data_IF_239231807444
#
_entry.id   IF_239231807444
#
_cell.length_a   1.000
_cell.length_b   1.000
_cell.length_c   1.000
_cell.angle_alpha   90.00
_cell.angle_beta   90.00
_cell.angle_gamma   90.00
#
_symmetry.space_group_name_H-M   'P 1'
#
loop_
_entity.id
_entity.type
_entity.pdbx_description
1 polymer ?
#
# COMPACT_ATOMS: atom_id res chain seq x y z
N UNK A 1 33.40 -59.25 11.83
CA UNK A 1 33.15 -58.01 11.42
C UNK A 1 31.72 -56.94 11.50
N UNK A 2 30.87 -57.06 12.66
CA UNK A 2 29.92 -56.37 12.84
C UNK A 2 30.18 -55.08 13.66
N UNK A 3 31.47 -55.37 14.41
CA UNK A 3 31.74 -53.98 15.06
C UNK A 3 32.14 -52.94 14.30
N UNK A 4 32.26 -52.47 13.01
CA UNK A 4 33.00 -51.51 12.32
C UNK A 4 31.77 -50.87 12.04
N UNK A 5 30.55 -50.64 11.78
CA UNK A 5 29.34 -50.35 11.27
C UNK A 5 28.47 -49.32 12.43
N UNK A 6 28.73 -50.11 13.39
CA UNK A 6 28.51 -49.36 14.65
C UNK A 6 29.30 -47.84 15.06
N UNK A 7 30.75 -48.05 14.84
CA UNK A 7 31.38 -47.28 15.19
C UNK A 7 30.99 -46.05 14.53
N UNK A 8 31.24 -46.41 12.88
CA UNK A 8 31.12 -45.51 11.50
C UNK A 8 29.40 -44.58 12.37
N UNK A 9 28.29 -45.06 12.64
CA UNK A 9 26.89 -44.88 13.01
C UNK A 9 26.96 -43.87 13.82
N UNK A 10 27.81 -44.06 15.81
CA UNK A 10 27.83 -43.46 16.50
C UNK A 10 28.86 -41.93 16.24
N UNK A 11 29.84 -41.69 15.20
CA UNK A 11 30.86 -40.82 14.82
C UNK A 11 30.12 -40.34 13.69
N UNK A 12 29.14 -40.36 13.40
CA UNK A 12 28.06 -39.76 12.61
C UNK A 12 27.42 -38.53 13.37
N UNK A 13 26.52 -39.51 14.23
CA UNK A 13 25.44 -38.95 14.84
C UNK A 13 26.56 -37.99 16.07
N UNK A 14 27.91 -38.36 16.58
CA UNK A 14 28.39 -37.09 17.35
C UNK A 14 28.83 -36.00 16.34
N UNK A 15 29.68 -36.17 15.20
CA UNK A 15 29.38 -35.00 14.42
C UNK A 15 28.50 -34.01 14.32
N UNK A 16 27.26 -34.53 13.86
CA UNK A 16 25.60 -33.67 13.68
C UNK A 16 25.31 -33.06 14.95
N UNK A 17 25.75 -33.65 16.44
CA UNK A 17 25.48 -33.14 17.40
C UNK A 17 26.09 -31.90 17.55
N UNK A 18 27.82 -31.83 17.60
CA UNK A 18 29.10 -31.02 17.76
C UNK A 18 28.81 -29.79 16.92
N UNK A 19 28.33 -29.59 15.61
CA UNK A 19 27.72 -28.98 15.07
C UNK A 19 26.22 -28.15 15.40
N UNK A 20 25.45 -28.90 15.81
CA UNK A 20 24.22 -28.03 16.71
C UNK A 20 24.53 -27.18 17.65
N UNK A 21 25.72 -27.51 18.59
CA UNK A 21 25.87 -26.84 19.85
C UNK A 21 27.25 -25.60 19.69
N UNK A 22 28.10 -25.57 18.41
CA UNK A 22 28.56 -23.88 18.12
C UNK A 22 27.81 -23.21 17.50
N UNK A 23 27.51 -21.84 18.54
CA UNK A 23 26.94 -20.96 18.25
C UNK A 23 27.72 -20.12 16.83
N UNK A 24 27.44 -20.34 16.12
CA UNK A 24 27.95 -19.39 14.64
C UNK A 24 28.00 -17.92 15.39
N UNK A 25 29.22 -16.95 15.39
CA UNK A 25 29.50 -16.05 16.20
C UNK A 25 28.85 -14.70 15.62
N UNK A 26 27.53 -14.83 16.45
CA UNK A 26 26.40 -13.46 16.46
C UNK A 26 27.89 -12.02 16.42
N UNK A 27 27.92 -12.17 15.36
CA UNK A 27 28.82 -10.77 15.16
C UNK A 27 28.17 -9.32 15.76
N UNK A 28 28.86 -9.20 16.92
CA UNK A 28 27.92 -7.71 17.54
C UNK A 28 28.53 -6.45 16.88
N UNK A 29 27.90 -6.13 15.79
CA UNK A 29 27.89 -4.85 15.20
C UNK A 29 27.61 -3.32 16.37
N UNK A 30 28.98 -3.15 16.73
CA UNK A 30 29.40 -2.09 17.35
C UNK A 30 28.38 -0.74 16.79
N UNK A 31 27.35 0.03 18.12
CA UNK A 31 26.98 1.13 17.35
C UNK A 31 28.03 2.00 17.58
N UNK A 32 28.55 2.91 16.79
CA UNK A 32 29.93 3.89 16.34
C UNK A 32 29.39 4.76 17.11
N UNK A 33 29.26 5.77 18.43
CA UNK A 33 29.43 6.65 18.96
C UNK A 33 30.38 7.81 18.46
N UNK A 34 29.66 8.31 17.71
CA UNK A 34 30.33 9.73 16.96
C UNK A 34 29.83 11.18 17.84
N UNK A 35 30.79 11.59 18.76
CA UNK A 35 30.03 12.49 19.52
C UNK A 35 29.84 14.33 18.06
N UNK A 36 28.91 14.69 18.94
CA UNK A 36 27.83 15.45 18.35
C UNK A 36 29.01 17.11 18.00
N UNK A 37 29.04 17.62 17.08
CA UNK A 37 29.95 18.61 16.87
C UNK A 37 28.28 19.84 16.87
N UNK A 38 28.05 20.31 17.75
CA UNK A 38 27.26 21.57 17.91
C UNK A 38 27.72 23.03 17.58
N UNK A 39 26.87 23.28 16.34
CA UNK A 39 27.12 24.32 16.12
C UNK A 39 26.63 25.68 16.34
N UNK A 40 26.89 26.66 17.11
CA UNK A 40 26.20 27.81 18.01
C UNK A 40 25.07 28.70 16.65
N UNK A 41 24.02 28.41 17.32
CA UNK A 41 23.05 29.26 16.43
C UNK A 41 23.04 31.00 16.21
N UNK A 42 23.53 31.33 15.23
CA UNK A 42 23.61 32.62 14.39
C UNK A 42 22.38 33.07 14.57
N UNK A 43 22.36 34.36 15.41
CA UNK A 43 20.70 35.01 15.54
C UNK A 43 19.95 34.82 13.95
N UNK A 44 19.39 34.62 13.28
CA UNK A 44 18.44 35.31 12.17
C UNK A 44 17.25 36.08 12.92
N UNK A 45 17.10 37.23 12.51
CA UNK A 45 16.30 38.68 12.92
C UNK A 45 14.94 38.09 12.25
N UNK A 46 13.82 38.55 13.06
CA UNK A 46 12.74 38.26 13.00
C UNK A 46 12.33 38.36 11.16
N UNK A 47 11.85 37.71 10.75
CA UNK A 47 10.41 38.16 10.03
C UNK A 47 9.23 38.23 10.47
N UNK A 48 8.32 39.44 9.80
CA UNK A 48 7.20 39.83 10.12
C UNK A 48 6.30 38.73 10.10
N UNK A 49 5.33 39.12 10.98
CA UNK A 49 4.07 38.03 10.88
C UNK A 49 2.94 37.70 10.02
N UNK A 50 2.85 36.72 8.88
CA UNK A 50 2.18 36.76 7.66
C UNK A 50 0.97 36.20 8.41
N UNK A 51 -0.06 36.73 8.34
CA UNK A 51 -1.65 36.59 9.14
C UNK A 51 -1.52 35.28 7.72
N UNK A 52 -2.04 34.51 8.97
CA UNK A 52 -2.92 33.46 9.16
C UNK A 52 -3.53 33.27 7.66
N UNK A 53 -3.47 32.48 6.48
CA UNK A 53 -3.70 31.21 5.83
C UNK A 53 -3.69 30.11 6.86
N UNK A 54 -4.87 29.70 7.74
CA UNK A 54 -5.22 28.35 8.35
C UNK A 54 -4.77 27.39 7.31
N UNK A 55 -3.77 26.64 7.94
CA UNK A 55 -3.36 25.37 7.19
C UNK A 55 -4.30 24.21 7.62
N UNK A 56 -5.33 23.94 6.42
CA UNK A 56 -6.30 22.13 6.70
C UNK A 56 -5.53 21.79 7.50
N UNK A 57 -4.28 21.53 7.86
CA UNK A 57 -3.42 20.94 9.05
C UNK A 57 -3.45 22.26 10.22
N UNK A 58 -4.35 22.05 11.35
CA UNK A 58 -3.71 23.21 12.80
C UNK A 58 -2.59 21.92 12.52
N UNK A 59 -0.78 22.84 12.56
CA UNK A 59 0.02 22.93 13.45
C UNK A 59 0.14 22.74 14.71
N UNK A 60 -1.21 22.40 15.52
CA UNK A 60 -0.81 22.51 16.50
C UNK A 60 0.45 21.29 17.61
N UNK A 61 1.13 21.41 17.33
CA UNK A 61 1.83 20.07 18.44
C UNK A 61 1.16 19.07 18.50
N UNK A 62 0.92 18.35 17.01
CA UNK A 62 0.59 16.86 16.66
C UNK A 62 2.53 16.28 17.34
N UNK A 63 2.38 15.07 17.77
CA UNK A 63 3.62 14.61 18.29
C UNK A 63 4.08 13.96 17.01
N UNK A 64 5.19 14.81 16.11
CA UNK A 64 6.07 14.81 15.13
C UNK A 64 6.53 12.99 15.59
N UNK A 65 5.56 12.32 14.18
CA UNK A 65 6.00 11.37 14.34
C UNK A 65 4.97 9.76 13.54
N UNK A 66 3.41 10.18 14.03
CA UNK A 66 2.41 9.50 13.67
C UNK A 66 1.29 9.95 12.68
N UNK A 67 0.68 9.65 11.42
CA UNK A 67 -0.38 9.70 10.92
C UNK A 67 -1.50 8.96 11.33
N UNK A 68 -2.47 9.29 11.62
CA UNK A 68 -4.06 8.83 12.32
C UNK A 68 -3.84 7.47 10.82
N UNK A 69 -3.06 6.55 10.82
CA UNK A 69 -3.34 5.28 9.71
C UNK A 69 -3.59 4.25 10.39
N UNK A 70 -4.50 3.21 9.32
CA UNK A 70 -5.33 1.73 9.73
C UNK A 70 -4.14 0.64 9.10
N UNK A 71 -3.93 0.09 10.43
CA UNK A 71 -2.77 -0.96 9.03
C UNK A 71 -3.93 -2.41 9.09
N UNK A 72 -4.13 -3.16 8.21
CA UNK A 72 -4.34 -4.53 8.45
C UNK A 72 -3.89 -5.46 7.14
N UNK A 73 -4.22 -6.71 7.56
CA UNK A 73 -3.72 -7.99 6.62
C UNK A 73 -4.88 -8.35 5.84
N UNK A 74 -4.44 -8.28 4.69
CA UNK A 74 -5.79 -8.92 3.66
C UNK A 74 -5.92 -10.70 3.89
N UNK A 75 -6.98 -11.15 3.75
CA UNK A 75 -7.14 -12.74 3.38
C UNK A 75 -6.11 -13.44 2.31
N UNK A 76 -5.80 -12.42 1.56
CA UNK A 76 -4.38 -13.21 0.42
C UNK A 76 -3.37 -12.84 1.19
N UNK A 77 -2.92 -12.17 2.66
CA UNK A 77 -1.66 -11.80 2.97
C UNK A 77 -1.13 -10.69 2.89
N UNK A 78 -1.66 -9.92 2.17
CA UNK A 78 -0.87 -8.19 1.94
C UNK A 78 -1.20 -8.03 2.84
N UNK A 79 0.02 -6.74 3.01
CA UNK A 79 -0.32 -5.66 4.09
C UNK A 79 -1.10 -4.28 3.18
N UNK A 80 -2.03 -4.41 4.36
CA UNK A 80 -2.87 -2.56 3.95
C UNK A 80 -3.10 -1.48 4.98
N UNK A 81 -2.48 -0.49 4.53
CA UNK A 81 -2.63 0.44 5.45
C UNK A 81 -3.36 2.05 4.55
N UNK A 82 -4.01 2.41 5.97
CA UNK A 82 -5.13 3.44 4.94
C UNK A 82 -5.17 4.71 6.12
N UNK A 83 -4.54 5.98 5.42
CA UNK A 83 -4.30 7.05 6.56
C UNK A 83 -5.64 7.64 5.47
N UNK A 84 -6.73 8.33 6.80
CA UNK A 84 -7.68 9.08 6.53
C UNK A 84 -7.37 10.78 6.24
N UNK A 85 -7.90 11.46 4.95
CA UNK A 85 -7.90 13.05 4.54
C UNK A 85 -8.61 13.56 4.96
N UNK A 86 -8.61 14.74 5.94
CA UNK A 86 -8.95 15.57 6.78
C UNK A 86 -9.29 16.52 5.14
N UNK A 87 -10.73 16.70 4.94
CA UNK A 87 -11.11 17.40 3.97
C UNK A 87 -12.39 18.23 4.69
N UNK A 88 -12.13 20.06 4.01
CA UNK A 88 -12.93 21.00 4.70
C UNK A 88 -14.42 21.02 4.36
N UNK A 89 -15.16 20.81 5.20
CA UNK A 89 -16.83 20.58 5.20
C UNK A 89 -17.20 21.39 3.59
N UNK A 90 -17.67 20.42 2.67
CA UNK A 90 -18.43 20.73 1.71
C UNK A 90 -19.90 21.42 1.34
N UNK A 91 -20.12 22.50 0.55
CA UNK A 91 -21.52 23.05 0.68
C UNK A 91 -22.73 22.08 1.02
N UNK A 92 -23.69 22.87 1.92
CA UNK A 92 -24.79 21.74 2.57
C UNK A 92 -24.50 20.55 3.00
N UNK A 93 -23.36 20.53 3.93
CA UNK A 93 -22.39 19.14 4.20
C UNK A 93 -22.77 18.23 3.67
N UNK A 94 -22.16 18.20 2.50
CA UNK A 94 -21.87 17.35 1.46
C UNK A 94 -19.90 17.32 1.70
N UNK A 95 -19.78 16.59 2.47
CA UNK A 95 -18.12 16.68 2.65
C UNK A 95 -18.26 15.07 2.13
N UNK A 96 -16.96 14.49 0.85
CA UNK A 96 -16.43 13.14 0.77
C UNK A 96 -15.30 13.04 1.59
N UNK A 97 -15.56 11.39 1.70
CA UNK A 97 -14.75 10.91 3.02
C UNK A 97 -13.63 10.30 1.86
N UNK A 98 -12.50 11.23 1.67
CA UNK A 98 -10.84 10.57 1.67
C UNK A 98 -10.24 9.90 2.19
N UNK A 99 -9.33 9.39 1.95
CA UNK A 99 -7.83 8.27 2.40
C UNK A 99 -7.02 8.09 1.59
N UNK A 100 -5.79 8.35 1.72
CA UNK A 100 -4.54 7.83 1.50
C UNK A 100 -4.74 6.04 1.51
N UNK A 101 -4.76 4.92 0.52
CA UNK A 101 -4.36 3.52 1.15
C UNK A 101 -3.56 3.29 0.43
N UNK A 102 -2.40 2.50 0.92
CA UNK A 102 -1.65 1.29 0.46
C UNK A 102 -1.33 -0.16 0.59
N UNK A 103 -1.29 -0.79 -0.67
CA UNK A 103 -1.44 -2.29 -0.33
C UNK A 103 -0.41 -2.82 -0.94
N UNK A 104 0.29 -3.40 -0.32
CA UNK A 104 1.36 -4.77 -0.48
C UNK A 104 1.55 -5.17 -2.12
N UNK A 105 0.25 -5.68 -2.39
CA UNK A 105 -0.25 -6.26 -4.04
C UNK A 105 -0.79 -5.57 -4.79
N UNK A 106 -0.86 -4.32 -4.95
CA UNK A 106 -1.54 -3.40 -5.51
C UNK A 106 -0.27 -2.77 -6.68
N UNK A 107 -0.73 -2.91 -8.02
CA UNK A 107 0.46 -2.32 -8.77
C UNK A 107 1.13 -1.03 -8.68
N UNK A 108 0.89 -0.59 -10.28
CA UNK A 108 1.28 1.34 -10.21
C UNK A 108 0.34 1.95 -10.64
N UNK A 109 -0.35 2.86 -9.49
CA UNK A 109 -1.17 3.43 -9.53
C UNK A 109 -0.44 4.62 -9.94
N UNK A 110 -1.36 5.84 -10.21
CA UNK A 110 -1.33 7.52 -10.44
C UNK A 110 -0.44 8.39 -9.31
N UNK A 111 -0.15 7.41 -8.11
CA UNK A 111 0.23 7.85 -6.35
C UNK A 111 1.54 7.37 -6.81
N UNK A 112 1.77 6.04 -7.44
CA UNK A 112 2.99 5.42 -7.50
C UNK A 112 2.79 3.92 -6.74
N UNK A 113 3.56 2.79 -6.84
CA UNK A 113 3.23 1.85 -7.01
C UNK A 113 2.63 1.18 -5.28
N UNK A 114 1.48 0.71 -5.64
CA UNK A 114 0.93 0.38 -3.91
C UNK A 114 0.04 1.25 -3.19
N UNK A 115 0.15 2.75 -4.09
CA UNK A 115 -0.27 3.71 -3.56
C UNK A 115 -1.39 4.23 -4.55
N UNK A 116 -2.52 4.13 -3.79
CA UNK A 116 -4.17 4.97 -4.42
C UNK A 116 -4.90 5.76 -2.94
N UNK A 117 -5.66 6.70 -3.73
CA UNK A 117 -6.93 7.22 -3.38
C UNK A 117 -7.79 6.59 -3.28
N UNK A 118 -8.87 6.40 -2.27
CA UNK A 118 -10.13 5.54 -1.76
C UNK A 118 -10.90 6.96 -1.55
N UNK A 119 -12.47 7.05 -2.05
CA UNK A 119 -13.71 7.51 -1.72
C UNK A 119 -13.26 8.99 -2.91
N UNK A 120 -12.16 8.72 -4.12
CA UNK A 120 -11.96 9.47 -4.93
C UNK A 120 -13.39 8.97 -5.48
N UNK A 121 -13.81 9.78 -7.06
CA UNK A 121 -14.74 9.44 -7.82
C UNK A 121 -14.13 7.94 -8.79
N UNK A 122 -15.01 7.36 -8.96
CA UNK A 122 -15.03 5.73 -9.29
C UNK A 122 -14.59 5.79 -10.86
N UNK A 123 -13.29 4.74 -10.85
CA UNK A 123 -12.65 4.73 -11.81
C UNK A 123 -12.21 3.98 -12.88
N UNK A 124 -12.82 4.29 -14.53
CA UNK A 124 -12.64 3.38 -15.56
C UNK A 124 -11.55 2.97 -16.32
N UNK A 125 -10.82 2.14 -16.03
CA UNK A 125 -9.72 1.50 -16.91
C UNK A 125 -10.16 0.20 -17.27
N UNK A 126 -9.31 0.04 -18.34
CA UNK A 126 -9.15 -1.79 -18.87
C UNK A 126 -8.88 -2.40 -17.99
N UNK A 127 -9.34 -3.85 -17.59
CA UNK A 127 -8.79 -4.84 -16.55
C UNK A 127 -7.55 -5.13 -16.92
N UNK A 128 -6.29 -5.57 -16.07
CA UNK A 128 -5.47 -6.55 -16.03
C UNK A 128 -5.52 -7.45 -16.48
N UNK A 129 -5.74 -8.55 -17.54
CA UNK A 129 -5.84 -9.92 -17.98
C UNK A 129 -5.39 -10.91 -17.40
N UNK A 130 -5.85 -11.63 -16.56
CA UNK A 130 -5.09 -12.97 -15.98
C UNK A 130 -5.19 -14.12 -17.05
N UNK A 131 -4.17 -14.86 -16.82
CA UNK A 131 -4.51 -16.21 -17.47
C UNK A 131 -5.27 -16.75 -16.74
N UNK A 132 -5.23 -16.93 -15.30
CA UNK A 132 -6.98 -17.73 -14.59
C UNK A 132 -7.68 -17.52 -15.25
N UNK A 133 -8.27 -15.95 -15.48
CA UNK A 133 -9.39 -15.87 -15.32
C UNK A 133 -10.04 -15.63 -17.37
N UNK A 134 -8.99 -15.23 -17.87
CA UNK A 134 -9.05 -14.94 -19.26
C UNK A 134 -8.43 -15.90 -20.27
N UNK A 135 -7.19 -16.36 -19.93
CA UNK A 135 -6.71 -17.67 -20.74
C UNK A 135 -5.76 -16.76 -21.44
N UNK A 136 -5.50 -15.42 -21.47
CA UNK A 136 -4.30 -14.56 -22.13
C UNK A 136 -4.06 -13.70 -21.41
N UNK A 137 -2.75 -13.02 -21.34
CA UNK A 137 -2.31 -11.74 -20.57
C UNK A 137 -1.55 -10.70 -21.93
N UNK A 138 -2.49 -10.58 -22.98
CA UNK A 138 -2.22 -9.64 -24.05
C UNK A 138 -3.04 -8.84 -23.84
N UNK A 139 -3.95 -7.94 -24.47
CA UNK A 139 -4.44 -6.43 -24.71
C UNK A 139 -6.03 -6.61 -23.86
N UNK A 140 -5.83 -5.75 -22.87
CA UNK A 140 -7.21 -6.21 -22.23
C UNK A 140 -8.48 -6.19 -22.61
N UNK A 141 -9.06 -6.64 -23.20
CA UNK A 141 -10.53 -6.56 -23.96
C UNK A 141 -11.71 -5.93 -23.04
N UNK A 142 -11.79 -6.28 -21.69
CA UNK A 142 -12.90 -5.54 -20.45
C UNK A 142 -12.60 -4.76 -19.76
N UNK A 143 -13.18 -3.29 -19.34
CA UNK A 143 -13.15 -2.65 -19.01
C UNK A 143 -13.80 -3.18 -17.00
N UNK A 144 -13.36 -2.16 -16.00
CA UNK A 144 -13.28 -2.21 -15.05
C UNK A 144 -13.54 -0.68 -13.91
N UNK A 145 -14.70 -0.76 -13.77
CA UNK A 145 -15.17 0.08 -12.42
C UNK A 145 -14.51 -0.17 -11.16
N UNK A 146 -13.58 0.68 -10.79
CA UNK A 146 -12.75 0.33 -9.18
C UNK A 146 -12.42 -1.18 -9.25
N UNK A 147 -11.13 -1.93 -10.31
CA UNK A 147 -11.00 -2.91 -10.57
C UNK A 147 -12.38 -4.02 -10.78
N UNK A 148 -13.24 -3.65 -10.81
CA UNK A 148 -14.46 -4.70 -10.71
C UNK A 148 -15.02 -4.49 -12.65
N UNK A 149 -14.97 -5.91 -12.98
CA UNK A 149 -14.90 -5.74 -14.59
C UNK A 149 -16.87 -5.32 -14.22
N UNK A 150 -17.15 -4.53 -15.99
CA UNK A 150 -18.37 -4.39 -16.07
C UNK A 150 -18.87 -5.47 -17.10
N UNK A 151 -19.99 -5.87 -16.60
CA UNK A 151 -20.52 -6.53 -17.67
C UNK A 151 -21.84 -5.59 -18.42
N UNK A 152 -21.96 -5.65 -19.50
CA UNK A 152 -23.27 -4.63 -20.81
C UNK A 152 -24.23 -5.53 -20.24
N UNK A 153 -25.75 -4.90 -20.31
CA UNK A 153 -26.91 -5.23 -19.97
C UNK A 153 -27.57 -4.98 -21.77
N UNK A 154 -28.06 -6.50 -22.54
CA UNK A 154 -28.67 -6.08 -23.63
C UNK A 154 -28.63 -5.37 -24.28
N UNK A 155 -27.44 -4.91 -24.75
CA UNK A 155 -26.79 -4.36 -25.87
C UNK A 155 -27.35 -2.32 -26.28
N UNK A 156 -27.85 -1.85 -24.50
CA UNK A 156 -28.20 -0.51 -24.98
C UNK A 156 -27.27 0.85 -24.25
N UNK A 157 -26.05 -0.21 -24.46
CA UNK A 157 -24.49 0.88 -23.28
C UNK A 157 -24.89 1.14 -22.18
N UNK A 158 -25.73 0.40 -21.43
CA UNK A 158 -26.16 -0.15 -19.75
C UNK A 158 -25.18 -0.76 -19.44
N UNK A 159 -24.05 -0.86 -18.33
CA UNK A 159 -23.03 -1.75 -17.91
C UNK A 159 -23.59 -1.72 -16.34
N UNK A 160 -23.22 -2.87 -15.61
CA UNK A 160 -23.26 -3.30 -14.05
C UNK A 160 -21.96 -4.29 -14.17
N UNK A 161 -21.73 -3.68 -12.75
CA UNK A 161 -20.22 -4.70 -12.53
C UNK A 161 -20.64 -6.18 -12.18
N UNK A 162 -20.01 -7.00 -12.40
CA UNK A 162 -19.96 -8.54 -12.52
C UNK A 162 -20.01 -8.77 -10.96
N UNK A 163 -20.17 -8.36 -9.70
CA UNK A 163 -20.51 -8.58 -8.84
C UNK A 163 -21.31 -7.50 -8.47
N UNK A 164 -22.82 -7.21 -8.06
CA UNK A 164 -23.53 -6.36 -8.55
C UNK A 164 -22.83 -5.32 -6.96
N UNK A 165 -22.49 -4.14 -7.19
CA UNK A 165 -22.80 -2.65 -6.81
C UNK A 165 -23.56 -1.61 -6.76
N UNK A 166 -24.55 -2.37 -7.44
CA UNK A 166 -26.33 -1.11 -7.49
C UNK A 166 -25.97 -0.31 -8.13
N UNK A 167 -24.46 0.13 -8.94
CA UNK A 167 -24.31 1.43 -9.79
C UNK A 167 -24.73 0.94 -11.06
N UNK A 168 -25.46 2.11 -11.59
CA UNK A 168 -25.34 2.42 -13.24
C UNK A 168 -24.61 2.88 -14.13
N UNK A 169 -24.18 2.23 -14.79
CA UNK A 169 -22.84 2.77 -15.78
C UNK A 169 -23.68 3.16 -17.02
N UNK A 170 -23.48 4.29 -17.45
CA UNK A 170 -23.92 4.50 -19.28
C UNK A 170 -22.99 4.63 -19.99
N UNK A 171 -22.56 4.41 -21.10
CA UNK A 171 -21.90 4.78 -22.33
C UNK A 171 -22.43 5.70 -22.98
N UNK A 172 -21.73 6.84 -22.44
CA UNK A 172 -22.14 8.36 -23.19
C UNK A 172 -21.40 8.53 -24.93
N UNK A 173 -22.50 8.63 -25.73
CA UNK A 173 -22.47 8.65 -27.28
C UNK A 173 -21.20 9.74 -27.08
N UNK A 174 -20.12 9.53 -28.31
CA UNK A 174 -19.60 10.93 -28.60
C UNK A 174 -20.16 11.98 -28.87
N UNK A 175 -20.09 13.36 -27.92
CA UNK A 175 -20.41 14.63 -27.73
C UNK A 175 -20.16 15.34 -29.36
N UNK A 176 -20.68 15.80 -30.09
CA UNK A 176 -20.54 16.20 -31.60
C UNK A 176 -19.86 17.92 -30.97
N UNK A 177 -19.07 18.00 -31.03
CA UNK A 177 -17.90 19.26 -30.81
C UNK A 177 -18.15 20.13 -32.20
#
# INVERSE_FOLDING_TARGET
MRRQGVFARLLTVLLCVLTIVLPVGCGVLQPSDEPVAVIPQAMVTSAPPLSELDPILSASKVPTGSLPGVSAVSAAGGYEYSIPLDVPPGRAGMQPKLSLRYSSGAGIDNMGAGWSVAGATSIIKPCTPTFATHGHVDFPTKLCLDQQPLIELGSTGEYRTENDSFAQVLAQPPSAS
#
